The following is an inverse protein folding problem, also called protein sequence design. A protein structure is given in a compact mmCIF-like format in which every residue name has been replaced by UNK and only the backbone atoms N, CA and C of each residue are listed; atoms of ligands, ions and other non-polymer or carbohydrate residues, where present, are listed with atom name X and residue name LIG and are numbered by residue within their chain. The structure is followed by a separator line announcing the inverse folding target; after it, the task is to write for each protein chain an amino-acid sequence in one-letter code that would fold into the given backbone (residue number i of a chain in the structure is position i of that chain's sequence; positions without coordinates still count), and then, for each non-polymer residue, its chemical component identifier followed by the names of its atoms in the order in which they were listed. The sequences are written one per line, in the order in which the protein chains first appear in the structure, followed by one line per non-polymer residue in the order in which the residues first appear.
data_IF_845839364044
#
_entry.id   IF_845839364044
#
_cell.length_a   1.000
_cell.length_b   1.000
_cell.length_c   1.000
_cell.angle_alpha   90.00
_cell.angle_beta   90.00
_cell.angle_gamma   90.00
#
_symmetry.space_group_name_H-M   'P 1'
#
loop_
_entity.id
_entity.type
_entity.pdbx_description
1 polymer ?
#
# COMPACT_ATOMS: atom_id res chain seq x y z
N UNK A 1 -0.96 18.51 -2.46
CA UNK A 1 -1.51 17.11 -2.07
C UNK A 1 -0.19 17.07 -0.63
N UNK A 2 -0.52 16.28 -0.48
CA UNK A 2 0.02 16.15 0.56
C UNK A 2 1.16 14.59 0.39
N UNK A 3 2.33 14.13 1.02
CA UNK A 3 3.59 13.72 0.78
C UNK A 3 2.95 12.15 1.76
N UNK A 4 2.98 11.14 1.49
CA UNK A 4 2.48 10.06 2.16
C UNK A 4 3.63 8.84 2.07
N UNK A 5 4.17 8.53 3.34
CA UNK A 5 5.45 7.26 2.98
C UNK A 5 4.91 6.49 4.33
N UNK A 6 4.54 4.98 3.01
CA UNK A 6 4.17 3.69 4.64
C UNK A 6 5.09 2.59 4.36
N UNK A 7 5.64 2.81 5.66
CA UNK A 7 7.12 2.15 5.77
C UNK A 7 6.46 0.85 6.28
N UNK A 8 6.95 -0.37 5.44
CA UNK A 8 6.06 -1.65 5.55
C UNK A 8 6.30 -2.80 6.14
N UNK A 9 6.32 -4.02 7.27
CA UNK A 9 7.28 -4.95 7.67
C UNK A 9 8.03 -5.70 6.75
N UNK A 10 8.93 -6.20 7.01
CA UNK A 10 9.67 -6.95 6.83
C UNK A 10 8.61 -8.20 5.55
N UNK A 11 8.59 -8.58 4.94
CA UNK A 11 7.55 -9.29 3.73
C UNK A 11 8.29 -9.76 2.77
N UNK A 12 8.08 -10.63 2.11
CA UNK A 12 9.06 -11.75 0.95
C UNK A 12 8.60 -10.85 -0.07
N UNK A 13 7.59 -9.67 -0.27
CA UNK A 13 7.22 -9.04 -1.24
C UNK A 13 7.01 -7.22 -0.81
N UNK A 14 7.29 -6.63 -2.15
CA UNK A 14 6.73 -5.29 -1.50
C UNK A 14 5.49 -5.40 -1.44
N UNK A 15 4.74 -5.67 -1.90
CA UNK A 15 2.92 -5.60 -1.65
C UNK A 15 3.23 -6.78 -0.21
N UNK A 16 3.14 -7.94 0.14
CA UNK A 16 3.08 -8.79 1.44
C UNK A 16 1.89 -9.53 0.63
N UNK A 17 2.00 -9.54 -0.44
CA UNK A 17 0.58 -10.64 -1.38
C UNK A 17 0.97 -11.88 -2.14
N UNK A 18 2.68 -12.06 -1.77
CA UNK A 18 2.82 -13.00 -1.90
C UNK A 18 3.06 -14.38 -1.13
N UNK A 19 2.00 -15.17 -1.02
CA UNK A 19 1.96 -16.80 -0.24
C UNK A 19 0.41 -16.62 -0.21
N UNK A 20 0.13 -18.29 0.03
CA UNK A 20 -0.77 -18.88 -0.16
C UNK A 20 -2.07 -18.49 0.71
N UNK A 21 -1.68 -17.07 1.93
CA UNK A 21 -2.25 -16.83 2.84
C UNK A 21 -2.12 -14.94 2.78
N UNK A 22 -2.86 -14.87 1.56
CA UNK A 22 -3.06 -13.65 1.31
C UNK A 22 -3.50 -12.54 2.07
N UNK A 23 -3.24 -11.64 3.20
CA UNK A 23 -3.89 -11.21 3.83
C UNK A 23 -4.89 -9.67 2.65
N UNK A 24 -5.98 -9.58 3.62
CA UNK A 24 -7.16 -8.87 2.57
C UNK A 24 -6.93 -7.71 2.50
N UNK A 25 -6.12 -6.97 3.45
CA UNK A 25 -6.15 -5.60 4.05
C UNK A 25 -4.41 -5.00 3.26
N UNK A 26 -3.83 -6.47 3.31
CA UNK A 26 -2.23 -5.85 2.18
C UNK A 26 -2.83 -5.30 0.67
N UNK A 27 -4.07 -6.48 0.09
CA UNK A 27 -4.23 -6.31 -0.97
C UNK A 27 -5.15 -5.12 -0.97
N UNK A 28 -6.22 -4.78 -0.50
CA UNK A 28 -7.20 -3.21 -0.62
C UNK A 28 -6.20 -2.25 -0.38
N UNK A 29 -5.00 -2.03 0.46
CA UNK A 29 -4.31 -0.98 0.52
C UNK A 29 -2.99 -1.17 -0.93
N UNK A 30 -2.42 -1.80 -1.51
CA UNK A 30 -2.04 -2.23 -2.55
C UNK A 30 -2.93 -1.40 -3.79
N UNK A 31 -4.21 -2.15 -3.79
CA UNK A 31 -5.02 -1.36 -4.59
C UNK A 31 -5.23 0.16 -4.79
N UNK A 32 -5.36 0.43 -3.51
CA UNK A 32 -5.39 1.91 -3.44
C UNK A 32 -4.78 3.14 -3.57
N UNK A 33 -3.43 2.06 -2.90
CA UNK A 33 -2.25 3.00 -3.46
C UNK A 33 -1.80 3.07 -4.58
N UNK A 34 -2.16 2.25 -5.51
CA UNK A 34 -1.89 2.42 -6.84
C UNK A 34 -2.81 2.43 -7.71
N UNK A 35 -4.32 2.80 -7.52
CA UNK A 35 -4.85 3.88 -8.00
C UNK A 35 -4.78 5.56 -7.96
N UNK A 36 -4.07 5.63 -6.42
CA UNK A 36 -4.05 6.89 -6.12
C UNK A 36 -2.98 7.71 -6.76
N UNK A 37 -1.72 6.74 -6.54
CA UNK A 37 -0.63 6.72 -7.50
C UNK A 37 -0.76 7.31 -9.14
N UNK A 38 -1.42 6.48 -9.76
CA UNK A 38 -2.43 7.02 -10.82
C UNK A 38 -2.50 8.01 -11.05
N UNK A 39 -3.50 8.62 -10.29
CA UNK A 39 -4.17 9.81 -10.54
C UNK A 39 -3.69 10.83 -9.54
N UNK A 40 -1.88 10.82 -9.41
CA UNK A 40 -1.14 11.70 -9.04
C UNK A 40 -0.58 12.14 -7.49
N UNK A 41 -1.40 10.75 -6.74
CA UNK A 41 -0.93 11.54 -5.36
C UNK A 41 0.55 10.92 -5.02
N UNK A 42 1.35 11.44 -4.45
CA UNK A 42 2.68 11.56 -4.00
C UNK A 42 2.90 10.20 -2.57
N UNK A 43 2.83 9.25 -3.51
CA UNK A 43 2.84 8.16 -1.82
C UNK A 43 3.67 7.00 -2.28
N UNK A 44 5.24 7.05 -1.01
CA UNK A 44 6.12 6.05 -1.55
C UNK A 44 5.48 5.07 -0.48
N UNK A 45 6.00 3.62 -0.49
CA UNK A 45 6.09 2.54 -0.12
C UNK A 45 7.59 1.86 0.25
N UNK A 46 8.20 1.70 1.23
CA UNK A 46 9.14 1.22 1.43
C UNK A 46 9.05 -0.05 2.68
N UNK A 47 9.64 -1.14 2.60
CA UNK A 47 9.37 -2.35 2.52
C UNK A 47 11.23 -2.59 3.11
N UNK A 48 11.09 -2.97 4.70
CA UNK A 48 12.34 -3.52 5.56
C UNK A 48 12.62 -4.39 4.87
N UNK A 49 12.80 -5.20 4.39
CA UNK A 49 13.18 -6.26 3.70
C UNK A 49 14.40 -5.72 2.88
N UNK A 50 13.60 -4.83 2.17
CA UNK A 50 14.05 -4.50 0.82
C UNK A 50 14.89 -3.24 0.70
N UNK A 51 14.17 -2.35 1.27
CA UNK A 51 14.69 -0.97 1.46
C UNK A 51 14.99 -0.46 3.27
N UNK A 52 15.77 -1.42 4.02
CA UNK A 52 16.07 -1.04 5.48
C UNK A 52 16.85 0.18 5.74
N UNK A 53 17.83 0.75 4.64
CA UNK A 53 17.94 2.06 4.81
C UNK A 53 17.18 3.16 5.06
N UNK A 54 16.10 3.21 4.11
CA UNK A 54 15.09 3.99 4.15
C UNK A 54 14.35 4.52 6.17
N UNK A 55 14.46 2.99 6.61
CA UNK A 55 13.45 2.81 8.02
C UNK A 55 15.42 3.73 9.05
N UNK A 56 16.20 2.98 8.76
CA UNK A 56 17.81 3.76 9.83
C UNK A 56 17.72 5.50 9.42
N UNK A 57 17.51 5.38 8.02
CA UNK A 57 17.64 7.61 7.68
C UNK A 57 16.41 7.94 8.11
N UNK A 58 15.56 7.71 8.75
CA UNK A 58 14.03 8.41 9.02
C UNK A 58 14.22 7.96 10.47
N UNK A 59 14.74 9.17 11.60
CA UNK A 59 15.16 9.00 12.65
C UNK A 59 13.50 8.77 14.29
N UNK A 60 12.33 9.01 13.47
CA UNK A 60 11.62 8.58 13.75
C UNK A 60 10.85 7.31 13.72
N UNK A 61 10.96 6.82 12.75
CA UNK A 61 10.96 5.31 12.49
C UNK A 61 11.97 4.38 13.05
N UNK A 62 12.99 4.53 13.20
CA UNK A 62 14.40 4.16 13.58
C UNK A 62 13.98 3.98 15.57
N UNK A 63 13.67 5.24 15.75
CA UNK A 63 13.02 5.03 17.29
C UNK A 63 12.45 4.21 17.63
N UNK A 64 10.82 4.67 17.08
CA UNK A 64 9.57 3.21 16.95
C UNK A 64 9.74 2.27 16.97
N UNK A 65 10.49 1.59 15.57
CA UNK A 65 11.46 0.41 16.13
C UNK A 65 12.15 -0.59 16.63
N UNK A 66 12.55 0.52 17.30
CA UNK A 66 14.05 0.10 18.66
C UNK A 66 13.10 0.00 19.80
N UNK A 67 11.92 0.59 20.00
CA UNK A 67 11.22 0.29 20.87
C UNK A 67 10.05 -0.50 21.13
N UNK A 68 9.47 -1.14 20.00
CA UNK A 68 8.50 -1.73 19.76
C UNK A 68 8.94 -2.51 18.09
N UNK A 69 9.23 -3.78 18.25
CA UNK A 69 9.46 -4.35 16.78
C UNK A 69 8.48 -4.81 15.73
N UNK A 70 7.01 -4.87 16.70
CA UNK A 70 5.67 -5.14 16.25
C UNK A 70 5.29 -3.94 15.90
N UNK A 71 5.57 -2.55 15.76
CA UNK A 71 4.76 -1.42 15.47
C UNK A 71 4.62 -0.92 14.02
N UNK A 72 5.51 -1.71 13.17
CA UNK A 72 5.09 -1.91 11.46
C UNK A 72 3.71 -2.20 11.34
N UNK A 73 2.75 -1.60 10.18
CA UNK A 73 3.04 -0.84 9.35
C UNK A 73 3.39 0.61 9.99
N UNK A 74 4.09 1.72 9.62
CA UNK A 74 3.99 3.02 9.70
C UNK A 74 3.66 3.87 9.13
N UNK A 75 2.48 4.89 9.44
CA UNK A 75 2.31 5.69 8.28
C UNK A 75 2.50 7.37 8.27
N UNK A 76 3.45 7.86 7.71
CA UNK A 76 4.02 9.54 7.68
C UNK A 76 3.32 10.29 6.59
N UNK A 77 2.27 10.93 7.41
CA UNK A 77 2.01 12.35 5.60
C UNK A 77 2.62 13.62 6.39
N UNK A 78 3.04 14.38 4.87
CA UNK A 78 4.22 15.23 5.70
C UNK A 78 4.74 15.58 6.32
N UNK A 79 5.99 14.40 6.51
CA UNK A 79 7.22 14.23 8.11
C UNK A 79 6.38 14.16 9.25
N UNK A 80 4.88 13.56 9.40
CA UNK A 80 4.47 13.61 10.53
C UNK A 80 4.33 12.30 10.52
N UNK A 81 4.31 11.03 11.32
CA UNK A 81 3.46 10.02 12.09
C UNK A 81 2.04 10.17 12.18
N UNK A 82 1.12 9.31 11.34
CA UNK A 82 -0.50 9.57 11.55
C UNK A 82 -0.94 8.35 11.79
N UNK A 83 -0.17 7.28 11.58
CA UNK A 83 -0.85 5.84 11.65
C UNK A 83 0.67 4.68 12.13
N UNK A 84 0.28 3.63 13.13
CA UNK A 84 1.24 3.00 13.54
C UNK A 84 0.50 1.23 13.27
N UNK A 85 1.21 0.02 13.11
CA UNK A 85 0.25 -1.24 13.68
C UNK A 85 -0.91 -1.59 12.39
N UNK A 86 -1.02 -0.35 11.83
CA UNK A 86 -2.06 -0.73 11.29
C UNK A 86 -2.27 0.62 9.80
N UNK A 87 -3.04 0.18 8.48
CA UNK A 87 -2.88 0.89 7.65
C UNK A 87 -3.83 1.91 7.79
N UNK A 88 -4.14 2.93 6.76
CA UNK A 88 -5.25 4.07 6.78
C UNK A 88 -6.08 3.22 6.16
N UNK A 89 -7.04 3.92 6.42
CA UNK A 89 -8.33 3.42 5.86
C UNK A 89 -9.19 4.31 4.52
N UNK A 90 -9.61 3.91 4.01
CA UNK A 90 -10.30 4.54 2.68
C UNK A 90 -10.67 6.34 3.07
N UNK A 91 -10.63 6.98 4.29
CA UNK A 91 -11.60 7.77 4.10
C UNK A 91 -10.17 8.86 5.13
N UNK A 92 -9.52 7.99 5.62
CA UNK A 92 -8.23 8.88 5.98
C UNK A 92 -6.94 9.22 4.55
N UNK A 93 -7.44 8.01 3.66
CA UNK A 93 -6.38 8.50 2.26
C UNK A 93 -7.23 9.62 1.54
N UNK A 94 -8.13 9.58 1.42
CA UNK A 94 -9.43 10.58 1.12
C UNK A 94 -8.86 11.85 1.52
N UNK A 95 -8.72 11.92 3.35
CA UNK A 95 -8.70 13.12 3.57
C UNK A 95 -7.38 13.48 3.35
N UNK A 96 -5.55 12.85 3.06
CA UNK A 96 -4.79 13.71 3.07
C UNK A 96 -4.40 13.72 1.41
N UNK A 97 -4.78 13.06 0.57
CA UNK A 97 -4.55 12.70 -0.71
C UNK A 97 -6.07 14.06 -1.58
N UNK A 98 -6.85 14.31 -0.80
CA UNK A 98 -8.11 14.54 -1.56
C UNK A 98 -9.11 13.93 -2.64
N UNK A 99 -8.46 12.63 -3.11
CA UNK A 99 -8.71 11.71 -4.25
C UNK A 99 -9.57 10.97 -3.38
N UNK A 100 -11.43 10.98 -4.48
CA UNK A 100 -12.33 10.63 -3.60
C UNK A 100 -11.50 8.69 -4.36
N UNK A 101 -11.71 7.90 -3.69
CA UNK A 101 -11.31 6.40 -4.05
C UNK A 101 -12.45 5.99 -4.00
N UNK A 102 -12.61 5.75 -5.44
CA UNK A 102 -14.04 5.10 -5.94
C UNK A 102 -13.32 3.41 -5.66
N UNK A 103 -14.00 2.87 -5.49
CA UNK A 103 -13.90 1.48 -5.52
C UNK A 103 -14.04 1.12 -6.93
N UNK A 104 -12.52 0.55 -7.70
CA UNK A 104 -12.52 0.39 -9.32
C UNK A 104 -13.48 -1.04 -9.10
N UNK A 105 -14.66 -0.88 -9.10
CA UNK A 105 -15.28 -1.73 -10.08
C UNK A 105 -14.44 -2.50 -11.04
N UNK A 106 -13.96 -3.62 -10.71
CA UNK A 106 -12.80 -4.61 -11.43
C UNK A 106 -13.05 -4.19 -12.85
N UNK A 107 -12.10 -3.62 -13.33
CA UNK A 107 -12.22 -3.74 -15.18
C UNK A 107 -12.93 -5.26 -15.91
N UNK A 108 -14.18 -4.55 -15.99
CA UNK A 108 -14.93 -5.42 -16.63
C UNK A 108 -14.50 -5.50 -18.18
N UNK A 109 -13.39 -6.70 -17.70
CA UNK A 109 -12.64 -7.80 -19.12
C UNK A 109 -13.60 -8.20 -19.78
N UNK A 110 -14.32 -7.27 -20.59
CA UNK A 110 -15.20 -7.34 -21.71
C UNK A 110 -14.84 -8.32 -22.84
N UNK A 111 -15.99 -9.00 -22.94
CA UNK A 111 -15.60 -10.88 -23.43
C UNK A 111 -14.66 -10.75 -24.68
N UNK A 112 -14.11 -11.40 -24.70
CA UNK A 112 -13.33 -12.28 -26.13
C UNK A 112 -12.47 -13.12 -25.40
N UNK A 113 -12.08 -14.40 -25.42
CA UNK A 113 -13.90 -15.76 -26.40
C UNK A 113 -13.81 -16.72 -25.09
N UNK A 114 -15.51 -16.75 -25.27
CA UNK A 114 -16.32 -18.12 -24.52
C UNK A 114 -15.91 -18.64 -25.95
N UNK A 115 -15.95 -20.30 -25.90
CA UNK A 115 -16.12 -20.97 -26.55
C UNK A 115 -17.09 -21.30 -27.95
N UNK A 116 -16.74 -22.15 -28.30
CA UNK A 116 -17.31 -22.84 -30.05
C UNK A 116 -17.56 -22.40 -31.19
N UNK A 117 -16.61 -22.41 -31.86
CA UNK A 117 -17.01 -23.30 -32.82
C UNK A 117 -15.33 -23.54 -33.62
N UNK A 118 -15.67 -25.63 -34.10
CA UNK A 118 -14.85 -26.00 -35.03
C UNK A 118 -14.75 -25.54 -35.94
N UNK A 119 -13.34 -25.44 -36.57
CA UNK A 119 -13.45 -25.61 -38.34
C UNK A 119 -11.28 -25.30 -38.12
N UNK A 120 -11.32 -26.40 -39.15
CA UNK A 120 -9.72 -26.86 -39.79
C UNK A 120 -8.52 -26.66 -38.98
#
# INVERSE_FOLDING_TARGET
MKKIEIYDPAMCCSTGVCGPSVDTELLRVATIVDSLKKQGADITRYNLSSEPQAFISNKDVNNLLTEDNDILPITIVDGQIVKTKSHLTNDEFYKYTGILIVEVDKPTNNGCCGGDSGCC
#
